data_IF_231887255777
#
_entry.id   IF_231887255777
#
_cell.length_a   1.000
_cell.length_b   1.000
_cell.length_c   1.000
_cell.angle_alpha   90.00
_cell.angle_beta   90.00
_cell.angle_gamma   90.00
#
_symmetry.space_group_name_H-M   'P 1'
#
loop_
_entity.id
_entity.type
_entity.pdbx_description
1 polymer ?
#
# COMPACT_ATOMS: atom_id res chain seq x y z
N UNK A 1 25.97 24.77 -75.32
CA UNK A 1 24.97 24.99 -73.95
C UNK A 1 23.78 24.25 -74.61
N UNK A 2 23.35 23.69 -73.12
CA UNK A 2 24.08 23.63 -71.43
C UNK A 2 23.35 21.80 -71.17
N UNK A 3 24.44 21.33 -70.54
CA UNK A 3 24.22 20.31 -69.76
C UNK A 3 23.29 20.15 -68.44
N UNK A 4 22.13 19.15 -68.21
CA UNK A 4 22.02 19.17 -66.95
C UNK A 4 21.09 17.70 -66.90
N UNK A 5 21.15 16.65 -66.41
CA UNK A 5 21.55 16.94 -65.06
C UNK A 5 20.79 15.67 -63.78
N UNK A 6 21.57 14.33 -64.25
CA UNK A 6 20.98 13.32 -63.53
C UNK A 6 21.29 12.69 -62.25
N UNK A 7 21.42 13.69 -61.51
CA UNK A 7 21.68 13.18 -60.08
C UNK A 7 21.06 13.64 -58.87
N UNK A 8 19.59 14.26 -59.33
CA UNK A 8 19.16 14.54 -58.18
C UNK A 8 18.07 13.43 -57.16
N UNK A 9 17.68 12.76 -57.98
CA UNK A 9 16.48 12.03 -57.51
C UNK A 9 16.49 10.84 -56.71
N UNK A 10 17.58 10.19 -56.98
CA UNK A 10 18.09 8.80 -56.04
C UNK A 10 19.05 9.62 -54.71
N UNK A 11 19.36 10.55 -54.57
CA UNK A 11 19.92 11.32 -52.98
C UNK A 11 18.90 11.63 -52.30
N UNK A 12 17.77 12.11 -52.94
CA UNK A 12 16.67 12.74 -51.97
C UNK A 12 16.06 11.23 -51.11
N UNK A 13 15.38 10.00 -51.73
CA UNK A 13 14.68 9.52 -51.65
C UNK A 13 15.51 7.94 -50.68
N UNK A 14 16.74 8.27 -50.65
CA UNK A 14 17.63 7.47 -49.95
C UNK A 14 17.48 8.45 -48.51
N UNK A 15 18.05 9.79 -48.37
CA UNK A 15 17.77 10.49 -47.43
C UNK A 15 16.42 10.14 -46.73
N UNK A 16 15.57 10.65 -47.85
CA UNK A 16 14.44 10.38 -46.93
C UNK A 16 13.77 9.26 -45.98
N UNK A 17 14.34 8.31 -46.94
CA UNK A 17 13.96 6.82 -46.22
C UNK A 17 14.87 6.65 -44.84
N UNK A 18 16.18 7.10 -44.93
CA UNK A 18 16.85 6.82 -43.82
C UNK A 18 16.31 8.05 -42.54
N UNK A 19 15.91 9.04 -42.80
CA UNK A 19 15.11 10.43 -41.70
C UNK A 19 13.92 9.37 -41.41
N UNK A 20 13.11 8.58 -41.89
CA UNK A 20 11.78 8.56 -42.01
C UNK A 20 12.24 7.01 -40.74
N UNK A 21 13.11 6.07 -40.93
CA UNK A 21 13.90 5.03 -40.17
C UNK A 21 14.58 5.62 -39.06
N UNK A 22 15.19 6.27 -39.07
CA UNK A 22 15.98 7.07 -37.84
C UNK A 22 15.11 7.26 -36.89
N UNK A 23 13.83 8.58 -37.61
CA UNK A 23 12.64 9.08 -36.93
C UNK A 23 12.35 8.10 -36.22
N UNK A 24 11.83 6.89 -36.86
CA UNK A 24 10.70 6.05 -36.09
C UNK A 24 11.64 5.22 -35.07
N UNK A 25 12.99 4.78 -35.40
CA UNK A 25 13.58 4.09 -33.86
C UNK A 25 13.56 5.00 -32.90
N UNK A 26 14.31 6.33 -33.05
CA UNK A 26 14.08 7.21 -31.58
C UNK A 26 13.09 7.22 -31.19
N UNK A 27 11.93 7.37 -31.94
CA UNK A 27 10.45 7.85 -31.69
C UNK A 27 10.12 6.64 -30.60
N UNK A 28 10.41 5.23 -31.33
CA UNK A 28 9.90 3.94 -30.37
C UNK A 28 10.97 3.65 -29.08
N UNK A 29 12.26 4.19 -29.61
CA UNK A 29 13.74 4.31 -27.84
C UNK A 29 12.60 5.03 -27.00
N UNK A 30 12.13 6.27 -27.84
CA UNK A 30 11.74 7.64 -26.94
C UNK A 30 10.54 7.22 -25.98
N UNK A 31 9.46 6.32 -26.74
CA UNK A 31 8.27 5.88 -25.93
C UNK A 31 8.48 4.87 -24.91
N UNK A 32 9.79 4.16 -25.48
CA UNK A 32 10.02 2.68 -24.76
C UNK A 32 10.80 3.50 -23.17
N UNK A 33 11.39 4.59 -23.21
CA UNK A 33 11.86 5.08 -21.92
C UNK A 33 10.83 5.85 -21.30
N UNK A 34 10.19 6.45 -22.08
CA UNK A 34 9.26 7.44 -20.94
C UNK A 34 8.59 6.26 -20.79
N UNK A 35 7.90 5.19 -21.17
CA UNK A 35 6.79 4.23 -20.82
C UNK A 35 7.47 3.56 -19.43
N UNK A 36 8.90 3.08 -19.45
CA UNK A 36 9.37 2.48 -18.36
C UNK A 36 10.08 3.74 -17.30
N UNK A 37 10.34 5.00 -17.64
CA UNK A 37 10.80 5.84 -16.69
C UNK A 37 9.36 6.29 -15.91
N UNK A 38 8.08 6.20 -16.80
CA UNK A 38 7.01 5.96 -16.41
C UNK A 38 6.12 5.11 -15.24
N UNK A 39 7.06 4.30 -15.66
CA UNK A 39 6.30 2.40 -14.27
C UNK A 39 7.14 2.22 -13.09
N UNK A 40 8.70 2.74 -14.02
CA UNK A 40 9.55 3.11 -12.41
C UNK A 40 8.91 4.26 -11.41
N UNK A 41 8.93 5.34 -11.58
CA UNK A 41 8.69 6.76 -11.45
C UNK A 41 6.72 6.12 -10.45
N UNK A 42 5.82 5.39 -10.86
CA UNK A 42 4.30 4.52 -10.49
C UNK A 42 4.81 3.97 -8.92
N UNK A 43 6.13 2.84 -9.34
CA UNK A 43 6.83 2.15 -7.91
C UNK A 43 7.29 2.67 -7.04
N UNK A 44 8.06 3.74 -7.50
CA UNK A 44 8.96 4.13 -6.39
C UNK A 44 8.30 5.34 -5.53
N UNK A 45 7.12 6.13 -6.06
CA UNK A 45 6.81 6.99 -5.69
C UNK A 45 5.33 6.87 -4.64
N UNK A 46 5.51 7.26 -2.80
CA UNK A 46 4.73 7.12 -2.37
C UNK A 46 3.15 7.37 -2.47
N UNK A 47 2.35 6.11 -2.09
CA UNK A 47 0.96 6.79 -2.35
C UNK A 47 -0.06 7.47 -1.94
N UNK A 48 -0.21 9.03 -1.90
CA UNK A 48 -0.94 9.86 -1.50
C UNK A 48 -2.40 9.75 -1.28
N UNK A 49 -2.92 9.50 -2.25
CA UNK A 49 -4.74 9.03 -2.55
C UNK A 49 -4.84 7.50 -3.06
N UNK A 50 -5.40 6.87 -1.95
CA UNK A 50 -6.45 5.58 -2.71
C UNK A 50 -7.35 5.72 -3.07
N UNK A 51 -7.52 5.46 -4.30
CA UNK A 51 -8.87 5.38 -5.06
C UNK A 51 -10.39 4.81 -4.38
N UNK A 52 -11.40 5.90 -4.41
CA UNK A 52 -12.71 5.17 -3.86
C UNK A 52 -13.46 4.07 -4.77
N UNK A 53 -12.97 2.81 -5.02
CA UNK A 53 -13.16 2.14 -5.92
C UNK A 53 -14.35 1.33 -5.70
N UNK A 54 -15.01 1.23 -4.38
CA UNK A 54 -16.30 0.58 -3.69
C UNK A 54 -17.17 1.66 -3.71
N UNK A 55 -18.53 1.12 -3.82
CA UNK A 55 -19.81 1.64 -3.21
C UNK A 55 -21.00 0.82 -2.28
N UNK A 56 -20.78 1.74 -1.08
CA UNK A 56 -22.54 1.72 -0.61
C UNK A 56 -23.68 1.59 -0.66
N UNK A 57 -24.35 0.93 -1.09
CA UNK A 57 -25.72 0.32 -1.72
C UNK A 57 -26.56 1.52 -0.95
N UNK A 58 -26.17 0.43 0.24
CA UNK A 58 -28.03 0.47 1.91
C UNK A 58 -26.86 -0.11 3.25
N UNK A 59 -27.19 0.30 4.06
CA UNK A 59 -27.13 0.06 5.04
C UNK A 59 -28.35 0.28 6.34
N UNK A 60 -28.15 -1.05 7.31
CA UNK A 60 -29.07 -1.00 8.44
C UNK A 60 -28.31 -1.39 9.58
N UNK A 61 -28.44 -0.12 10.59
CA UNK A 61 -27.54 -0.22 11.91
C UNK A 61 -28.29 -0.39 13.14
N UNK A 62 -29.30 -0.45 13.08
CA UNK A 62 -30.38 -1.76 13.50
C UNK A 62 -30.16 -2.88 13.74
N UNK A 63 -30.00 -3.42 12.31
CA UNK A 63 -29.52 -5.01 11.73
C UNK A 63 -28.24 -5.32 11.84
N UNK A 64 -27.41 -3.93 12.18
CA UNK A 64 -26.01 -4.39 11.88
C UNK A 64 -25.56 -4.37 10.20
N UNK A 65 -25.71 -4.50 9.51
CA UNK A 65 -25.70 -4.47 8.04
C UNK A 65 -25.03 -3.39 7.21
N UNK A 66 -24.54 -3.89 6.38
CA UNK A 66 -23.79 -2.99 5.14
C UNK A 66 -24.43 -3.76 3.84
N UNK A 67 -24.51 -3.61 2.80
CA UNK A 67 -24.72 -3.58 1.78
C UNK A 67 -24.30 -3.01 0.70
N UNK A 68 -22.52 -3.73 0.09
CA UNK A 68 -21.82 -3.02 -0.87
C UNK A 68 -22.37 -3.61 -2.29
N UNK A 69 -21.90 -2.78 -3.26
CA UNK A 69 -21.64 -3.38 -5.04
C UNK A 69 -20.92 -4.13 -5.06
N UNK A 70 -20.94 -5.25 -5.72
CA UNK A 70 -20.08 -6.76 -5.49
C UNK A 70 -19.20 -6.18 -5.84
N UNK A 71 -17.84 -6.83 -5.77
CA UNK A 71 -16.23 -6.73 -5.94
C UNK A 71 -15.71 -8.05 -5.74
N UNK A 72 -14.51 -8.48 -6.33
CA UNK A 72 -14.10 -9.52 -5.60
C UNK A 72 -13.63 -8.76 -4.05
N UNK A 73 -13.04 -8.09 -3.45
CA UNK A 73 -12.53 -7.57 -2.31
C UNK A 73 -13.93 -7.30 -1.48
N UNK A 74 -15.12 -7.04 -2.22
CA UNK A 74 -16.35 -6.91 -1.19
C UNK A 74 -16.46 -8.67 -0.93
N UNK A 75 -16.57 -9.10 -1.74
CA UNK A 75 -17.18 -10.66 -1.65
C UNK A 75 -15.90 -11.98 -1.02
N UNK A 76 -14.53 -11.23 -0.43
CA UNK A 76 -13.72 -11.79 0.60
C UNK A 76 -13.92 -12.38 1.47
N UNK A 77 -13.71 -13.92 2.05
CA UNK A 77 -13.77 -13.86 3.70
C UNK A 77 -13.25 -12.93 4.58
N UNK A 78 -13.84 -13.02 5.86
CA UNK A 78 -13.19 -12.25 7.01
C UNK A 78 -13.57 -11.10 6.73
N UNK A 79 -12.59 -9.72 7.56
CA UNK A 79 -13.32 -8.78 8.34
C UNK A 79 -12.11 -7.67 7.21
N UNK A 80 -12.54 -6.54 7.21
CA UNK A 80 -12.06 -5.62 6.82
C UNK A 80 -12.37 -4.36 7.28
N UNK A 81 -11.50 -2.96 7.36
CA UNK A 81 -11.87 -1.72 7.32
C UNK A 81 -12.64 -1.39 6.16
N UNK A 82 -13.60 -0.28 6.07
CA UNK A 82 -14.21 0.47 5.11
C UNK A 82 -13.86 1.78 5.27
N UNK A 83 -13.30 2.99 4.09
CA UNK A 83 -13.26 4.13 4.25
C UNK A 83 -14.66 4.97 3.30
N UNK A 84 -15.26 5.74 3.77
CA UNK A 84 -15.56 7.09 3.16
C UNK A 84 -15.64 8.50 2.99
N UNK A 85 -16.36 9.55 2.28
CA UNK A 85 -16.15 10.80 2.43
C UNK A 85 -15.15 11.51 2.20
N UNK A 86 -13.59 10.58 1.53
CA UNK A 86 -13.08 11.59 1.68
C UNK A 86 -11.72 11.08 2.51
N UNK A 87 -11.50 9.41 3.28
CA UNK A 87 -10.98 9.01 4.67
C UNK A 87 -11.13 9.78 6.11
N UNK A 88 -12.47 10.12 5.88
CA UNK A 88 -12.64 11.21 6.91
C UNK A 88 -13.94 10.47 7.90
N UNK A 89 -14.21 9.40 7.63
CA UNK A 89 -15.21 8.03 8.18
C UNK A 89 -14.58 6.74 8.04
N UNK A 90 -14.62 6.38 8.87
CA UNK A 90 -14.67 4.66 8.64
C UNK A 90 -15.11 3.54 9.82
N UNK A 91 -15.17 2.51 9.11
CA UNK A 91 -16.13 1.00 9.80
C UNK A 91 -15.52 0.20 9.90
N UNK A 92 -15.62 -0.44 10.69
CA UNK A 92 -15.23 -2.16 11.07
C UNK A 92 -16.06 -3.36 10.04
N UNK A 93 -16.04 -4.10 9.13
CA UNK A 93 -16.85 -4.75 8.07
C UNK A 93 -16.69 -5.99 8.93
N UNK A 94 -17.83 -7.09 9.02
CA UNK A 94 -17.47 -8.25 9.61
C UNK A 94 -17.60 -9.09 7.87
N UNK A 95 -18.03 -10.36 9.12
CA UNK A 95 -18.59 -11.75 7.69
C UNK A 95 -19.19 -10.99 6.36
N UNK A 96 -19.49 -11.87 5.49
CA UNK A 96 -20.54 -12.45 4.29
C UNK A 96 -21.58 -12.69 4.83
N UNK A 97 -22.78 -11.96 4.94
CA UNK A 97 -24.34 -12.42 4.73
C UNK A 97 -24.94 -13.15 3.87
N UNK A 98 -24.74 -12.09 2.68
CA UNK A 98 -25.36 -12.35 1.62
C UNK A 98 -24.64 -12.11 0.55
N UNK A 99 -24.54 -12.89 -0.97
CA UNK A 99 -24.57 -12.32 -2.47
C UNK A 99 -25.17 -12.47 -3.27
N UNK A 100 -25.13 -11.75 -4.29
CA UNK A 100 -26.35 -11.88 -5.12
C UNK A 100 -26.68 -10.63 -5.65
N UNK A 101 -27.21 -10.16 -6.94
CA UNK A 101 -27.73 -9.49 -7.48
C UNK A 101 -26.58 -8.39 -7.73
N UNK A 102 -25.56 -8.70 -7.93
CA UNK A 102 -24.29 -7.91 -8.32
C UNK A 102 -24.09 -7.11 -6.84
N UNK A 103 -24.75 -7.14 -5.44
CA UNK A 103 -24.49 -6.91 -4.18
C UNK A 103 -24.06 -8.04 -3.20
N UNK A 104 -23.22 -7.42 -2.18
CA UNK A 104 -22.70 -8.29 -1.32
C UNK A 104 -23.24 -7.43 0.13
N UNK A 105 -23.93 -8.01 0.76
CA UNK A 105 -24.54 -8.00 2.28
C UNK A 105 -23.56 -8.41 2.97
N UNK A 106 -23.27 -7.72 4.02
CA UNK A 106 -21.90 -7.91 5.55
C UNK A 106 -22.26 -7.61 6.12
N UNK A 107 -22.01 -7.96 7.70
CA UNK A 107 -21.83 -7.94 8.69
C UNK A 107 -21.13 -5.62 9.28
N UNK A 108 -22.05 -5.10 9.82
CA UNK A 108 -21.34 -3.80 10.28
C UNK A 108 -21.37 -4.27 11.24
N UNK A 109 -19.98 -4.01 11.84
CA UNK A 109 -19.95 -4.79 13.45
C UNK A 109 -19.41 -3.17 13.63
N UNK A 110 -18.72 -2.15 13.96
CA UNK A 110 -18.71 -0.94 14.60
C UNK A 110 -18.39 0.12 13.09
N UNK A 111 -18.98 1.74 13.42
CA UNK A 111 -18.59 2.64 12.97
C UNK A 111 -18.00 2.89 13.97
N UNK A 112 -16.35 3.48 13.65
CA UNK A 112 -15.12 3.96 14.28
C UNK A 112 -15.62 5.18 14.60
N UNK A 113 -16.15 6.28 13.55
CA UNK A 113 -15.97 7.64 13.43
C UNK A 113 -16.98 7.66 12.29
N UNK A 114 -17.11 9.04 12.54
CA UNK A 114 -17.97 9.52 10.97
C UNK A 114 -19.40 9.18 11.22
N UNK A 115 -20.39 9.77 9.70
CA UNK A 115 -21.86 8.48 9.77
C UNK A 115 -21.36 8.25 8.27
N UNK A 116 -22.48 6.77 8.58
CA UNK A 116 -22.55 6.02 7.41
C UNK A 116 -23.18 6.64 6.32
N UNK A 117 -23.11 6.81 5.04
CA UNK A 117 -23.78 7.12 3.93
C UNK A 117 -23.93 6.29 2.89
N UNK A 118 -24.52 6.26 1.89
CA UNK A 118 -25.26 5.31 0.53
C UNK A 118 -23.86 6.39 -0.35
N UNK A 119 -23.12 5.59 -1.08
CA UNK A 119 -22.16 6.22 -1.90
C UNK A 119 -20.62 5.85 -2.36
N UNK A 120 -19.62 6.39 -2.09
CA UNK A 120 -18.60 6.13 -2.73
C UNK A 120 -17.81 5.16 -1.47
N UNK A 121 -16.98 4.11 -1.49
CA UNK A 121 -16.05 3.92 -0.58
C UNK A 121 -14.51 3.67 -0.75
N UNK A 122 -13.86 2.87 -0.08
CA UNK A 122 -12.65 1.93 0.06
C UNK A 122 -12.89 1.16 0.70
N UNK A 123 -12.45 -0.16 0.28
CA UNK A 123 -12.07 -1.42 0.99
C UNK A 123 -10.29 -0.89 1.55
N UNK A 124 -10.41 -1.47 3.28
CA UNK A 124 -8.93 -1.50 3.51
C UNK A 124 -8.48 -2.58 4.28
N UNK A 125 -7.50 -3.08 3.54
CA UNK A 125 -6.90 -4.40 4.65
C UNK A 125 -6.34 -3.88 5.87
N UNK A 126 -6.58 -2.36 6.71
CA UNK A 126 -6.55 -2.04 8.00
C UNK A 126 -7.88 -2.36 8.51
N UNK A 127 -7.34 -3.28 9.15
CA UNK A 127 -9.07 -3.27 10.50
C UNK A 127 -9.02 -2.74 11.84
N UNK A 128 -7.17 -2.98 12.25
CA UNK A 128 -7.24 -1.82 13.42
C UNK A 128 -6.65 -0.78 13.29
N UNK A 129 -6.60 0.31 13.29
CA UNK A 129 -6.08 1.66 13.03
C UNK A 129 -5.13 2.02 14.36
N UNK A 130 -4.93 1.73 15.50
CA UNK A 130 -4.21 2.12 16.70
C UNK A 130 -4.03 0.50 17.24
N UNK A 131 -2.93 0.38 17.73
CA UNK A 131 -1.99 -0.46 18.38
C UNK A 131 -3.09 -1.30 19.76
N UNK A 132 -3.30 -0.83 20.31
CA UNK A 132 -4.07 -0.89 21.69
C UNK A 132 -5.71 -1.18 21.51
N UNK A 133 -6.35 -0.98 19.84
CA UNK A 133 -7.38 -2.40 19.49
C UNK A 133 -7.09 -3.43 19.87
N UNK A 134 -5.98 -4.01 19.71
CA UNK A 134 -5.41 -5.87 19.63
C UNK A 134 -5.60 -5.74 21.29
N UNK A 135 -5.77 -5.02 22.16
CA UNK A 135 -5.88 -5.43 23.48
C UNK A 135 -5.05 -6.12 23.95
N UNK A 136 -3.66 -5.90 24.22
CA UNK A 136 -2.34 -6.16 24.65
C UNK A 136 -1.57 -5.35 25.26
N UNK A 137 -0.64 -5.71 26.03
CA UNK A 137 0.30 -4.65 26.22
C UNK A 137 0.95 -4.27 24.85
N UNK A 138 1.04 -2.37 25.13
CA UNK A 138 2.06 -2.16 23.52
C UNK A 138 2.97 -0.70 24.19
N UNK A 139 3.97 -0.95 23.72
CA UNK A 139 4.90 0.33 23.62
C UNK A 139 5.17 1.30 22.30
N UNK A 140 5.17 2.43 22.19
CA UNK A 140 5.58 2.96 21.30
C UNK A 140 7.53 3.40 21.43
N UNK A 141 8.07 2.67 20.93
CA UNK A 141 9.38 3.01 20.72
C UNK A 141 10.48 3.62 19.49
N UNK A 142 11.58 4.31 19.60
CA UNK A 142 11.99 5.03 18.66
C UNK A 142 13.28 3.93 18.22
N UNK A 143 13.42 3.72 17.08
CA UNK A 143 14.51 2.64 16.74
C UNK A 143 15.20 3.71 15.75
N UNK A 144 16.48 3.71 16.28
CA UNK A 144 17.74 4.87 15.67
C UNK A 144 18.21 4.14 14.27
N UNK A 145 17.74 4.94 13.35
CA UNK A 145 18.50 4.69 11.70
C UNK A 145 19.63 5.67 11.44
N UNK A 146 20.05 5.57 10.43
CA UNK A 146 20.89 6.33 9.39
C UNK A 146 19.88 7.68 9.23
N UNK A 147 18.80 8.07 9.30
CA UNK A 147 18.11 8.89 8.91
C UNK A 147 17.37 9.19 10.35
N UNK A 148 17.38 9.31 11.04
CA UNK A 148 16.95 9.64 12.55
C UNK A 148 16.41 8.33 13.27
N UNK A 149 15.06 8.83 14.43
CA UNK A 149 14.76 7.82 15.21
C UNK A 149 13.49 7.72 14.03
N UNK A 150 13.37 6.77 14.06
CA UNK A 150 12.08 5.27 13.14
C UNK A 150 10.73 4.83 14.50
N UNK A 151 9.78 5.48 14.55
CA UNK A 151 8.84 4.72 15.10
C UNK A 151 8.38 3.42 15.42
N UNK A 152 8.09 2.59 16.43
CA UNK A 152 7.67 0.90 15.99
C UNK A 152 6.95 0.90 17.28
N UNK A 153 6.19 0.13 17.31
CA UNK A 153 5.30 -0.83 18.50
C UNK A 153 6.31 -2.16 18.98
N UNK A 154 6.10 -2.41 20.34
CA UNK A 154 6.58 -3.44 20.58
C UNK A 154 5.34 -3.88 21.68
N UNK A 155 5.02 -5.43 21.65
CA UNK A 155 4.06 -5.58 21.80
C UNK A 155 4.90 -6.91 22.46
N UNK A 156 5.00 -7.14 23.96
CA UNK A 156 5.81 -7.99 24.69
C UNK A 156 5.47 -9.42 24.03
N UNK A 157 6.00 -10.60 24.76
CA UNK A 157 5.55 -11.72 24.60
C UNK A 157 4.75 -12.14 25.43
N UNK A 158 3.75 -13.37 26.10
CA UNK A 158 3.37 -13.82 27.44
C UNK A 158 4.25 -13.75 28.27
N UNK A 159 3.47 -13.30 29.77
CA UNK A 159 4.78 -13.35 30.57
C UNK A 159 4.94 -14.83 31.47
N UNK A 160 4.54 -15.93 30.96
CA UNK A 160 4.70 -17.11 30.85
C UNK A 160 5.22 -17.92 29.88
N UNK A 161 5.83 -17.30 28.59
CA UNK A 161 6.84 -17.59 27.29
C UNK A 161 7.86 -17.71 27.86
N UNK A 162 9.20 -18.36 27.32
CA UNK A 162 10.19 -18.37 27.16
C UNK A 162 10.97 -17.24 26.22
N UNK A 163 11.81 -16.92 27.25
CA UNK A 163 12.35 -15.22 26.73
C UNK A 163 13.19 -15.20 25.31
N UNK A 164 13.42 -13.79 24.99
CA UNK A 164 14.17 -13.89 24.00
C UNK A 164 13.61 -14.30 22.59
N UNK A 165 12.71 -14.41 22.28
CA UNK A 165 11.79 -14.94 21.25
C UNK A 165 11.00 -13.45 20.61
N UNK A 166 11.78 -13.20 19.38
CA UNK A 166 10.93 -12.01 18.17
C UNK A 166 10.24 -12.31 17.45
N UNK A 167 9.64 -11.55 16.84
CA UNK A 167 9.07 -11.17 15.42
C UNK A 167 9.18 -9.85 15.02
N UNK A 168 10.17 -9.68 14.18
CA UNK A 168 10.01 -8.68 13.37
C UNK A 168 8.83 -8.04 12.30
N UNK A 169 8.06 -7.50 12.11
CA UNK A 169 7.08 -7.39 11.50
C UNK A 169 7.13 -6.22 10.52
N UNK A 170 7.56 -6.86 8.93
CA UNK A 170 8.19 -5.81 7.90
C UNK A 170 6.56 -5.20 7.02
N UNK A 171 5.95 -3.91 6.92
CA UNK A 171 5.31 -3.99 6.32
C UNK A 171 5.36 -4.09 4.31
N UNK A 172 4.50 -3.87 3.95
CA UNK A 172 4.73 -3.41 2.55
C UNK A 172 4.61 -2.50 1.96
N UNK A 173 4.85 -2.44 -0.08
CA UNK A 173 5.01 -1.34 -0.50
C UNK A 173 3.64 -0.09 -0.03
N UNK A 174 4.00 1.00 0.28
CA UNK A 174 2.88 1.90 -0.08
C UNK A 174 2.09 1.25 1.11
N UNK A 175 2.45 0.61 2.41
CA UNK A 175 1.99 0.98 3.79
C UNK A 175 2.44 1.20 4.99
N UNK A 176 2.12 1.13 5.57
CA UNK A 176 2.87 1.55 7.32
C UNK A 176 2.60 0.26 8.40
N UNK A 177 2.73 0.64 9.64
CA UNK A 177 3.31 -0.56 10.12
C UNK A 177 2.06 -1.11 11.24
N UNK A 178 1.14 -0.30 10.66
CA UNK A 178 -0.63 -0.62 11.18
C UNK A 178 -0.71 -2.07 10.51
N UNK A 179 -0.28 -2.45 9.58
CA UNK A 179 -0.38 -3.37 8.29
C UNK A 179 -0.42 -4.75 9.30
N UNK A 180 1.02 -4.55 10.10
CA UNK A 180 0.92 -5.80 10.57
C UNK A 180 0.30 -5.94 12.32
N UNK A 181 -0.43 -5.33 12.28
CA UNK A 181 -1.46 -5.22 13.74
C UNK A 181 -2.48 -6.39 14.04
N UNK A 182 -2.48 -6.59 12.40
CA UNK A 182 -3.72 -8.54 11.98
C UNK A 182 -2.87 -9.53 12.53
N UNK A 183 -1.72 -9.67 12.85
CA UNK A 183 -0.96 -11.03 12.81
C UNK A 183 -0.13 -10.47 14.46
N UNK A 184 -0.24 -9.42 15.19
CA UNK A 184 0.10 -9.14 16.59
C UNK A 184 -0.42 -10.51 17.21
N UNK A 185 -1.49 -10.94 17.56
CA UNK A 185 -2.26 -11.64 18.80
C UNK A 185 -1.34 -13.42 18.05
N UNK A 186 -1.55 -13.42 16.51
CA UNK A 186 -1.25 -14.84 16.49
C UNK A 186 0.36 -14.71 16.90
N UNK A 187 0.68 -13.95 16.89
CA UNK A 187 2.57 -14.34 17.36
C UNK A 187 2.24 -14.61 18.62
N UNK A 188 2.16 -13.34 19.47
CA UNK A 188 2.10 -13.46 20.94
C UNK A 188 1.40 -14.66 21.46
N UNK A 189 0.35 -15.15 20.93
CA UNK A 189 -0.12 -16.51 21.80
C UNK A 189 0.99 -17.77 21.14
N UNK A 190 1.80 -17.47 20.21
CA UNK A 190 2.87 -18.49 20.09
C UNK A 190 3.95 -17.71 20.96
N UNK A 191 4.32 -17.20 21.66
CA UNK A 191 5.52 -16.94 22.87
C UNK A 191 6.60 -15.79 21.90
N UNK A 192 5.77 -14.68 21.05
CA UNK A 192 7.01 -14.08 20.53
C UNK A 192 6.60 -12.49 21.02
N UNK A 193 7.45 -12.03 21.35
CA UNK A 193 7.74 -10.52 21.73
C UNK A 193 7.73 -9.67 19.95
N UNK A 194 6.38 -9.04 19.23
CA UNK A 194 6.17 -8.25 18.28
C UNK A 194 6.69 -7.09 18.02
N UNK A 195 7.57 -6.97 17.14
CA UNK A 195 8.14 -5.14 16.99
C UNK A 195 7.56 -5.09 15.46
N UNK A 196 6.66 -3.93 15.50
CA UNK A 196 6.27 -3.62 14.37
C UNK A 196 6.88 -2.38 14.16
N UNK A 197 8.25 -1.95 13.05
CA UNK A 197 8.60 -1.36 12.62
C UNK A 197 7.98 -0.45 11.45
N UNK A 198 8.79 0.80 11.35
CA UNK A 198 8.38 1.86 10.50
C UNK A 198 10.25 2.04 9.16
N UNK A 199 9.85 1.81 8.32
CA UNK A 199 10.95 2.23 7.66
C UNK A 199 10.97 3.52 6.64
N UNK A 200 12.20 4.13 6.25
CA UNK A 200 12.18 5.50 5.19
C UNK A 200 11.10 5.22 4.05
N UNK A 201 10.47 6.70 4.24
CA UNK A 201 9.16 6.90 3.29
C UNK A 201 8.19 6.17 3.39
N UNK A 202 7.52 5.69 4.65
CA UNK A 202 6.51 4.79 4.65
C UNK A 202 5.21 5.54 5.18
N UNK A 203 5.80 7.31 5.34
CA UNK A 203 5.25 7.88 5.82
C UNK A 203 4.86 8.11 7.30
N UNK A 204 5.89 6.91 8.25
CA UNK A 204 5.64 7.14 10.09
C UNK A 204 6.86 7.70 10.09
N UNK A 205 8.48 7.18 9.57
CA UNK A 205 10.19 7.19 9.68
C UNK A 205 9.91 8.62 8.93
N UNK A 206 11.75 8.84 9.27
CA UNK A 206 11.87 9.73 8.57
C UNK A 206 11.85 9.65 6.99
N UNK A 207 12.30 10.61 6.17
CA UNK A 207 12.03 10.39 4.95
C UNK A 207 13.67 10.26 4.05
N UNK A 208 13.61 9.69 3.23
CA UNK A 208 15.38 10.10 2.51
C UNK A 208 15.32 11.13 1.52
N UNK A 209 16.56 11.40 1.68
CA UNK A 209 16.48 13.02 0.58
C UNK A 209 15.82 12.85 -0.72
N UNK A 210 15.53 11.46 -0.83
CA UNK A 210 14.93 11.44 -2.38
C UNK A 210 13.16 11.20 -2.32
N UNK A 211 13.26 10.68 -1.27
CA UNK A 211 11.49 10.63 -0.80
C UNK A 211 10.79 9.19 -1.66
N UNK A 212 11.77 8.49 -2.08
CA UNK A 212 11.84 7.32 -2.71
C UNK A 212 12.07 6.24 -2.33
N UNK A 213 10.78 4.77 -2.38
CA UNK A 213 11.21 3.54 -2.10
C UNK A 213 12.23 3.02 -2.91
N UNK A 214 13.08 2.33 -1.97
CA UNK A 214 14.50 1.69 -2.80
C UNK A 214 13.62 -0.05 -3.04
N UNK A 215 13.10 -0.06 -2.52
CA UNK A 215 11.97 -1.96 -2.37
C UNK A 215 12.49 -2.97 -2.11
N UNK A 216 13.59 -2.49 -1.08
CA UNK A 216 14.38 -3.50 -0.22
C UNK A 216 15.72 -2.85 -0.48
N UNK A 217 16.40 -2.10 -1.44
CA UNK A 217 17.43 -1.64 -1.62
C UNK A 217 18.27 -0.87 -0.76
N UNK A 218 17.34 0.53 -0.20
CA UNK A 218 18.03 1.06 1.06
C UNK A 218 16.94 0.36 2.39
N UNK A 219 15.90 0.36 2.38
CA UNK A 219 15.21 0.10 3.14
C UNK A 219 15.51 -1.23 4.50
N UNK A 220 16.40 -2.07 4.21
CA UNK A 220 17.27 -2.85 4.52
C UNK A 220 17.58 -2.45 5.39
N UNK A 221 18.40 -1.63 6.47
CA UNK A 221 19.53 -0.80 6.91
C UNK A 221 18.06 0.01 7.98
N UNK A 222 16.96 -0.38 7.53
CA UNK A 222 16.29 0.23 9.06
C UNK A 222 15.82 -0.81 9.80
N UNK A 223 15.51 -1.95 9.25
CA UNK A 223 15.30 -3.45 9.43
C UNK A 223 16.36 -3.93 10.18
N UNK A 224 17.74 -3.75 10.04
CA UNK A 224 19.06 -4.11 10.94
C UNK A 224 19.09 -3.43 11.95
N UNK A 225 18.71 -2.44 12.12
CA UNK A 225 18.22 -1.69 13.11
C UNK A 225 17.76 -2.02 14.10
N UNK A 226 16.21 -2.79 13.66
CA UNK A 226 14.73 -3.12 14.24
C UNK A 226 15.50 -4.67 14.63
N UNK A 227 16.56 -5.03 13.87
CA UNK A 227 16.86 -6.45 14.74
C UNK A 227 17.84 -6.48 15.71
N UNK A 228 18.61 -4.99 15.77
CA UNK A 228 19.44 -4.96 16.69
C UNK A 228 18.81 -4.62 17.91
N UNK A 229 17.85 -3.68 17.70
CA UNK A 229 16.95 -3.49 18.78
C UNK A 229 16.39 -4.92 19.46
N UNK A 230 15.79 -5.69 18.53
CA UNK A 230 14.90 -7.38 19.13
C UNK A 230 16.41 -8.21 19.56
N UNK A 231 16.88 -8.00 21.12
CA UNK A 231 17.28 -8.93 22.09
C UNK A 231 16.93 -9.87 23.19
#
# INVERSE_FOLDING_TARGET
MAGTGTGSAIGKTVGTAAFVAGGLVLATAGLAAWATTRVARTVITPVRRRPQNQTIRSFDQTLGTVTLRETPDAAMPGRFGMWWGGDTCFAKVGGLIERGDGSVTRELERIQFGQLRAGRARISGYYYLEPEEIGLPVTSVEIPTDLGQAPAWVFPAPEDAEPGRWVIQVHGWGASRQEGLRAVRVYHDAGFSCLLASYRNDGDAPESADRRYGLGGTEWRDIEAAIDYAV
#
